data_IF_639000688041
#
_entry.id   IF_639000688041
#
_cell.length_a   1.000
_cell.length_b   1.000
_cell.length_c   1.000
_cell.angle_alpha   90.00
_cell.angle_beta   90.00
_cell.angle_gamma   90.00
#
_symmetry.space_group_name_H-M   'P 1'
#
loop_
_entity.id
_entity.type
_entity.pdbx_description
1 polymer ?
#
# COMPACT_ATOMS: atom_id res chain seq x y z
N UNK A 1 -8.61 -42.34 -3.91
CA UNK A 1 -8.49 -41.41 -2.94
C UNK A 1 -6.91 -40.39 -3.20
N UNK A 2 -6.01 -40.99 -2.85
CA UNK A 2 -4.93 -40.29 -3.37
C UNK A 2 -4.60 -39.59 -5.09
N UNK A 3 -4.80 -40.62 -5.84
CA UNK A 3 -5.06 -40.39 -7.61
C UNK A 3 -5.94 -39.11 -7.67
N UNK A 4 -7.40 -39.19 -7.10
CA UNK A 4 -8.35 -38.31 -7.29
C UNK A 4 -7.79 -36.80 -7.04
N UNK A 5 -7.26 -36.50 -5.67
CA UNK A 5 -6.75 -35.79 -5.45
C UNK A 5 -5.36 -35.05 -6.17
N UNK A 6 -4.44 -35.82 -6.23
CA UNK A 6 -3.66 -35.36 -7.50
C UNK A 6 -4.07 -35.11 -8.50
N UNK A 7 -4.92 -35.50 -9.05
CA UNK A 7 -6.39 -35.15 -10.42
C UNK A 7 -6.76 -33.80 -9.99
N UNK A 8 -7.02 -33.25 -8.88
CA UNK A 8 -7.92 -32.47 -8.79
C UNK A 8 -7.08 -31.36 -8.79
N UNK A 9 -5.86 -31.06 -7.89
CA UNK A 9 -4.55 -30.38 -7.85
C UNK A 9 -3.92 -29.57 -9.20
N UNK A 10 -3.80 -30.94 -10.31
CA UNK A 10 -3.31 -30.57 -11.41
C UNK A 10 -4.03 -30.09 -12.39
N UNK A 11 -5.09 -30.14 -12.07
CA UNK A 11 -6.18 -29.55 -12.48
C UNK A 11 -6.37 -27.95 -12.21
N UNK A 12 -6.37 -27.72 -10.80
CA UNK A 12 -6.40 -26.41 -10.21
C UNK A 12 -4.97 -25.65 -10.93
N UNK A 13 -4.16 -26.40 -10.68
CA UNK A 13 -3.09 -25.26 -11.79
C UNK A 13 -2.93 -25.07 -13.30
N UNK A 14 -3.40 -25.97 -13.60
CA UNK A 14 -3.51 -25.80 -15.19
C UNK A 14 -4.56 -25.03 -15.36
N UNK A 15 -5.86 -24.73 -14.53
CA UNK A 15 -6.61 -23.81 -14.88
C UNK A 15 -5.76 -22.22 -14.46
N UNK A 16 -5.33 -22.23 -13.39
CA UNK A 16 -4.72 -20.86 -13.18
C UNK A 16 -3.63 -20.29 -14.23
N UNK A 17 -2.58 -21.58 -14.85
CA UNK A 17 -1.43 -21.07 -15.63
C UNK A 17 -2.56 -20.85 -16.90
N UNK A 18 -3.85 -21.61 -17.33
CA UNK A 18 -4.63 -20.96 -18.74
C UNK A 18 -5.19 -19.34 -18.32
N UNK A 19 -5.64 -19.23 -17.38
CA UNK A 19 -6.26 -17.82 -16.81
C UNK A 19 -4.75 -17.01 -17.06
N UNK A 20 -3.71 -17.67 -16.42
CA UNK A 20 -1.90 -16.11 -16.86
C UNK A 20 -2.09 -16.52 -18.25
N UNK A 21 -2.00 -17.28 -19.22
CA UNK A 21 -1.76 -17.42 -20.57
C UNK A 21 -2.59 -16.46 -21.64
N UNK A 22 -3.99 -16.34 -21.10
CA UNK A 22 -4.96 -15.15 -21.41
C UNK A 22 -4.87 -14.24 -21.06
N UNK A 23 -4.39 -13.41 -19.90
CA UNK A 23 -4.49 -12.40 -19.51
C UNK A 23 -3.06 -11.76 -20.45
N UNK A 24 -2.32 -12.40 -20.48
CA UNK A 24 -0.58 -11.86 -20.69
C UNK A 24 -1.35 -11.65 -22.35
N UNK A 25 -1.52 -12.42 -23.11
CA UNK A 25 -1.78 -11.95 -25.07
C UNK A 25 -3.14 -11.48 -25.45
N UNK A 26 -2.65 -10.64 -26.38
CA UNK A 26 -4.04 -10.01 -27.29
C UNK A 26 -5.13 -11.21 -27.50
N UNK A 27 -4.92 -12.35 -28.43
CA UNK A 27 -5.45 -13.31 -28.80
C UNK A 27 -4.31 -14.42 -29.23
N UNK A 28 -4.55 -15.37 -29.07
CA UNK A 28 -3.99 -16.74 -29.04
C UNK A 28 -5.52 -18.09 -29.85
N UNK A 29 -4.49 -19.12 -30.10
CA UNK A 29 -5.64 -19.99 -31.16
C UNK A 29 -5.78 -21.38 -29.66
N UNK A 30 -7.04 -22.13 -29.81
CA UNK A 30 -7.11 -23.31 -28.97
C UNK A 30 -5.90 -24.22 -28.84
N UNK A 31 -4.99 -24.34 -30.69
CA UNK A 31 -4.39 -24.95 -30.65
C UNK A 31 -2.99 -24.61 -30.02
N UNK A 32 -2.46 -23.55 -29.68
CA UNK A 32 -1.18 -23.07 -28.96
C UNK A 32 -0.98 -23.24 -27.91
N UNK A 33 -2.60 -22.94 -27.26
CA UNK A 33 -2.87 -22.94 -25.76
C UNK A 33 -2.75 -24.23 -24.84
N UNK A 34 -3.18 -25.59 -25.98
CA UNK A 34 -3.59 -26.91 -25.86
C UNK A 34 -1.82 -27.41 -25.97
N UNK A 35 -1.00 -27.20 -26.74
CA UNK A 35 0.29 -27.55 -26.97
C UNK A 35 1.20 -26.84 -25.75
N UNK A 36 0.85 -25.48 -25.30
CA UNK A 36 1.62 -24.89 -24.52
C UNK A 36 1.53 -25.70 -22.89
N UNK A 37 0.24 -26.17 -23.07
CA UNK A 37 -0.35 -26.64 -21.61
C UNK A 37 0.26 -28.16 -21.60
N UNK A 38 0.56 -28.25 -22.85
CA UNK A 38 0.83 -30.16 -22.99
C UNK A 38 -1.01 -31.21 -22.68
N UNK A 39 -1.70 -30.32 -23.13
CA UNK A 39 -2.76 -31.22 -22.69
C UNK A 39 -4.02 -31.49 -24.34
N UNK A 40 -4.57 -32.31 -24.45
CA UNK A 40 -5.79 -32.53 -25.76
C UNK A 40 -6.59 -31.20 -25.74
N UNK A 41 -6.52 -30.76 -27.15
CA UNK A 41 -7.98 -30.09 -26.89
C UNK A 41 -9.09 -29.82 -26.58
N UNK A 42 -9.81 -30.81 -26.25
CA UNK A 42 -10.78 -31.59 -25.84
C UNK A 42 -10.58 -30.90 -24.01
N UNK A 43 -9.44 -31.19 -23.70
CA UNK A 43 -9.37 -30.90 -22.28
C UNK A 43 -9.54 -29.42 -22.28
N UNK A 44 -8.31 -29.21 -23.11
CA UNK A 44 -8.14 -27.21 -23.31
C UNK A 44 -10.08 -26.45 -23.41
N UNK A 45 -10.77 -26.76 -24.39
CA UNK A 45 -11.95 -27.07 -24.73
C UNK A 45 -12.90 -27.04 -23.61
N UNK A 46 -12.41 -27.98 -22.26
CA UNK A 46 -13.77 -28.36 -20.99
C UNK A 46 -12.72 -26.87 -20.19
N UNK A 47 -11.47 -26.73 -20.10
CA UNK A 47 -11.05 -25.79 -19.76
C UNK A 47 -11.24 -24.48 -19.56
N UNK A 48 -11.28 -24.30 -20.60
CA UNK A 48 -11.77 -22.83 -21.25
C UNK A 48 -13.83 -22.53 -20.82
N UNK A 49 -14.22 -23.70 -21.47
CA UNK A 49 -15.90 -23.47 -20.39
C UNK A 49 -15.56 -23.33 -18.66
N UNK A 50 -14.88 -23.74 -17.91
CA UNK A 50 -14.88 -24.16 -16.55
C UNK A 50 -14.52 -22.33 -16.39
N UNK A 51 -13.28 -21.36 -16.96
CA UNK A 51 -13.17 -20.40 -17.08
C UNK A 51 -13.94 -19.49 -17.01
N UNK A 52 -14.70 -19.49 -17.88
CA UNK A 52 -16.03 -19.22 -18.40
C UNK A 52 -17.56 -19.05 -17.21
N UNK A 53 -17.70 -20.19 -16.97
CA UNK A 53 -18.52 -20.50 -15.33
C UNK A 53 -17.94 -19.65 -14.26
N UNK A 54 -16.86 -19.59 -14.39
CA UNK A 54 -16.52 -19.04 -13.00
C UNK A 54 -16.34 -17.38 -13.34
N UNK A 55 -17.20 -16.83 -14.35
CA UNK A 55 -17.09 -15.32 -14.89
C UNK A 55 -15.95 -14.63 -15.50
N UNK A 56 -15.04 -15.51 -16.22
CA UNK A 56 -13.85 -14.87 -16.91
C UNK A 56 -14.53 -14.38 -17.95
N UNK A 57 -14.38 -13.63 -18.88
CA UNK A 57 -15.15 -13.33 -19.96
C UNK A 57 -14.12 -13.91 -20.97
N UNK A 58 -14.17 -14.74 -21.76
CA UNK A 58 -13.63 -15.66 -22.42
C UNK A 58 -14.16 -15.64 -24.14
N UNK A 59 -13.97 -15.11 -24.78
CA UNK A 59 -14.36 -14.97 -25.97
C UNK A 59 -13.99 -15.65 -27.05
N UNK A 60 -14.28 -15.93 -28.17
CA UNK A 60 -13.44 -16.60 -29.32
C UNK A 60 -14.33 -17.55 -30.04
N UNK A 61 -14.28 -17.47 -31.53
CA UNK A 61 -14.78 -18.56 -32.17
C UNK A 61 -14.20 -20.18 -32.65
N UNK A 62 -14.99 -21.55 -32.14
CA UNK A 62 -14.03 -22.11 -32.43
C UNK A 62 -14.14 -22.84 -34.38
N UNK A 63 -12.96 -22.35 -34.75
CA UNK A 63 -13.10 -22.78 -35.76
C UNK A 63 -11.37 -22.80 -36.95
N UNK A 64 -11.22 -23.28 -38.06
CA UNK A 64 -9.93 -22.68 -38.42
C UNK A 64 -9.69 -21.55 -38.66
N UNK A 65 -8.94 -20.84 -37.80
CA UNK A 65 -8.59 -19.61 -37.13
C UNK A 65 -9.38 -18.76 -36.41
N UNK A 66 -9.88 -19.33 -35.57
CA UNK A 66 -10.52 -19.13 -34.42
C UNK A 66 -9.90 -18.44 -33.40
N UNK A 67 -9.79 -16.93 -33.01
CA UNK A 67 -8.59 -16.92 -31.10
C UNK A 67 -9.80 -17.38 -30.74
N UNK A 68 -8.77 -17.63 -29.53
CA UNK A 68 -9.20 -17.28 -28.00
C UNK A 68 -8.80 -16.04 -27.24
N UNK A 69 -9.72 -15.39 -26.74
CA UNK A 69 -9.10 -13.95 -26.18
C UNK A 69 -10.11 -13.73 -24.74
N UNK A 70 -9.01 -13.08 -23.70
CA UNK A 70 -10.32 -12.34 -22.77
C UNK A 70 -10.82 -11.43 -23.18
N UNK A 71 -11.89 -11.08 -22.93
CA UNK A 71 -12.91 -9.75 -23.28
C UNK A 71 -12.84 -9.32 -22.23
N UNK A 72 -13.20 -7.67 -22.01
CA UNK A 72 -13.01 -6.67 -20.97
C UNK A 72 -12.21 -5.79 -21.34
N UNK A 73 -12.37 -4.48 -20.57
CA UNK A 73 -10.86 -3.60 -20.78
C UNK A 73 -9.89 -4.37 -19.78
N UNK A 74 -8.67 -4.15 -20.21
CA UNK A 74 -7.36 -4.45 -19.61
C UNK A 74 -7.36 -4.29 -18.35
N UNK A 75 -8.22 -4.71 -17.32
CA UNK A 75 -7.87 -4.22 -16.08
C UNK A 75 -6.87 -5.25 -15.60
N UNK A 76 -6.09 -4.65 -14.37
CA UNK A 76 -4.90 -4.99 -14.02
C UNK A 76 -5.47 -6.21 -13.20
N UNK A 77 -4.88 -7.68 -14.02
CA UNK A 77 -5.36 -8.89 -13.23
C UNK A 77 -4.99 -8.90 -11.60
N UNK A 78 -6.06 -10.01 -10.87
CA UNK A 78 -5.72 -9.81 -9.56
C UNK A 78 -4.91 -9.45 -8.82
N UNK A 79 -4.14 -8.59 -8.15
CA UNK A 79 -3.10 -8.33 -7.78
C UNK A 79 -3.35 -8.20 -5.99
N UNK A 80 -2.15 -9.44 -5.07
CA UNK A 80 -2.70 -9.60 -3.92
C UNK A 80 -1.82 -8.48 -3.13
N UNK A 81 -2.45 -7.22 -2.81
CA UNK A 81 -1.55 -6.69 -1.57
C UNK A 81 -1.63 -6.67 -0.37
N UNK A 82 -0.30 -6.96 0.38
CA UNK A 82 -0.16 -6.63 1.69
C UNK A 82 -1.15 -5.00 2.21
N UNK A 83 -1.35 -5.07 3.56
CA UNK A 83 -1.70 -3.53 4.01
C UNK A 83 -0.81 -2.82 3.72
N UNK A 84 0.51 -3.22 3.93
CA UNK A 84 1.92 -1.82 3.68
C UNK A 84 1.90 -1.44 2.40
N UNK A 85 1.57 -2.60 1.55
CA UNK A 85 2.10 -2.10 -0.05
C UNK A 85 0.91 -1.22 -0.18
N UNK A 86 -0.48 -0.97 0.13
CA UNK A 86 -1.73 -0.49 0.08
C UNK A 86 -1.63 0.92 0.71
N UNK A 87 -0.78 1.09 2.51
CA UNK A 87 -0.69 2.12 2.86
C UNK A 87 0.48 3.10 1.95
N UNK A 88 1.49 2.31 1.33
CA UNK A 88 2.96 3.14 0.19
C UNK A 88 1.88 3.43 -0.95
N UNK A 89 1.17 2.76 -1.82
CA UNK A 89 0.40 3.70 -2.51
C UNK A 89 -0.30 4.76 -2.29
N UNK A 90 -1.50 4.40 -1.34
CA UNK A 90 -1.88 5.76 -0.51
C UNK A 90 -1.44 6.52 -0.26
N UNK A 91 -0.28 6.60 0.62
CA UNK A 91 0.76 7.32 0.44
C UNK A 91 1.32 8.69 -0.91
N UNK A 92 1.38 7.33 -1.34
CA UNK A 92 2.22 7.82 -2.77
C UNK A 92 1.44 8.94 -3.81
N UNK A 93 0.18 8.37 -3.75
CA UNK A 93 -1.16 9.03 -4.50
C UNK A 93 -1.37 10.38 -3.62
N UNK A 94 -1.13 10.66 -1.76
CA UNK A 94 -1.38 11.83 -1.38
C UNK A 94 -0.50 12.91 -1.38
N UNK A 95 1.02 12.77 -1.52
CA UNK A 95 1.81 13.14 -1.62
C UNK A 95 1.95 13.53 -3.11
N UNK A 96 1.48 13.17 -3.76
CA UNK A 96 1.74 13.75 -5.19
C UNK A 96 0.60 14.88 -5.39
N UNK A 97 -0.47 14.53 -4.26
CA UNK A 97 -1.72 15.99 -4.74
C UNK A 97 -1.02 16.97 -3.70
N UNK A 98 -0.16 16.46 -2.81
CA UNK A 98 0.19 17.64 -2.12
C UNK A 98 1.22 18.86 -2.84
N UNK A 99 1.68 18.01 -3.69
CA UNK A 99 2.83 18.67 -4.31
C UNK A 99 2.43 19.59 -5.47
N UNK A 100 1.29 19.14 -6.21
CA UNK A 100 1.21 20.25 -7.59
C UNK A 100 -0.40 19.22 -8.23
N UNK A 101 -1.11 20.12 -9.25
CA UNK A 101 -1.88 19.21 -9.82
C UNK A 101 -1.52 18.45 -10.85
N UNK A 102 -1.41 16.89 -10.46
CA UNK A 102 -0.51 16.13 -11.50
C UNK A 102 -1.46 15.40 -12.79
N UNK A 103 -1.01 15.35 -14.00
CA UNK A 103 -1.67 14.58 -15.08
C UNK A 103 -2.03 13.24 -14.35
N UNK A 104 -3.33 12.86 -15.16
CA UNK A 104 -4.76 11.79 -14.15
C UNK A 104 -4.69 11.66 -12.93
N UNK A 105 -4.81 12.69 -11.63
CA UNK A 105 -4.91 12.66 -10.74
C UNK A 105 -6.67 12.17 -10.03
N UNK A 106 -7.41 12.40 -10.94
CA UNK A 106 -8.56 11.96 -10.78
C UNK A 106 -8.43 10.42 -11.31
N UNK A 107 -7.82 10.24 -11.89
CA UNK A 107 -7.95 8.53 -12.50
C UNK A 107 -7.13 7.77 -11.20
N UNK A 108 -6.34 8.17 -10.56
CA UNK A 108 -5.16 7.72 -9.41
C UNK A 108 -6.18 7.61 -8.40
N UNK A 109 -6.94 8.40 -7.96
CA UNK A 109 -7.82 8.77 -7.09
C UNK A 109 -9.21 7.84 -7.32
N UNK A 110 -9.78 7.48 -8.37
CA UNK A 110 -10.48 6.63 -9.17
C UNK A 110 -10.25 4.90 -8.49
N UNK A 111 -8.89 5.00 -8.73
CA UNK A 111 -8.58 3.58 -8.94
C UNK A 111 -8.18 3.10 -7.26
N UNK A 112 -7.93 4.23 -6.78
CA UNK A 112 -7.36 3.95 -5.19
C UNK A 112 -8.68 3.61 -4.37
N UNK A 113 -10.26 4.73 -5.15
CA UNK A 113 -11.50 3.91 -4.38
C UNK A 113 -12.07 2.59 -4.82
N UNK A 114 -11.17 2.42 -5.88
CA UNK A 114 -11.74 0.79 -6.87
C UNK A 114 -10.67 -0.35 -5.45
N UNK A 115 -9.74 0.29 -5.36
CA UNK A 115 -8.80 -0.84 -4.29
C UNK A 115 -9.28 -0.32 -2.72
N UNK A 116 -9.61 0.22 -2.73
CA UNK A 116 -10.24 0.44 -1.00
C UNK A 116 -11.75 0.09 -0.64
N UNK A 117 -12.48 0.04 -1.82
CA UNK A 117 -13.43 -0.34 -1.93
C UNK A 117 -13.38 -2.28 -2.04
N UNK A 118 -12.41 -2.62 -2.63
CA UNK A 118 -12.54 -4.12 -2.79
C UNK A 118 -11.72 -4.94 -1.48
N UNK A 119 -11.63 -4.35 -0.47
CA UNK A 119 -10.88 -4.91 0.34
C UNK A 119 -12.10 -5.54 1.70
N UNK A 120 -11.40 -6.43 2.13
CA UNK A 120 -12.38 -7.57 3.24
C UNK A 120 -12.71 -6.19 4.29
N UNK A 121 -13.83 -6.32 4.71
CA UNK A 121 -13.83 -5.37 5.94
C UNK A 121 -12.65 -5.06 7.34
N UNK A 122 -12.11 -6.39 7.78
CA UNK A 122 -10.98 -6.14 8.47
C UNK A 122 -9.93 -5.48 8.16
N UNK A 123 -9.10 -5.65 7.11
CA UNK A 123 -7.73 -4.97 5.94
C UNK A 123 -8.67 -3.21 5.86
N UNK A 124 -9.78 -3.28 5.46
CA UNK A 124 -10.25 -1.75 5.69
C UNK A 124 -10.30 -1.00 7.07
N UNK A 125 -10.73 -1.37 7.98
CA UNK A 125 -10.76 -1.23 9.25
C UNK A 125 -9.13 -0.45 9.79
N UNK A 126 -8.18 -1.67 9.79
CA UNK A 126 -7.11 -1.81 9.70
C UNK A 126 -6.45 -0.40 9.10
N UNK A 127 -6.63 -0.50 7.64
CA UNK A 127 -6.08 0.33 6.75
C UNK A 127 -6.57 2.27 7.21
N UNK A 128 -7.88 2.08 7.79
CA UNK A 128 -8.47 3.44 7.87
C UNK A 128 -7.51 4.20 9.31
N UNK A 129 -7.64 3.16 10.33
CA UNK A 129 -7.02 3.15 11.52
C UNK A 129 -5.53 3.55 11.36
N UNK A 130 -5.10 3.05 10.83
CA UNK A 130 -3.01 3.78 10.02
C UNK A 130 -3.21 5.19 8.93
N UNK A 131 -4.09 4.85 8.23
CA UNK A 131 -4.57 6.46 7.36
C UNK A 131 -4.95 7.75 8.75
N UNK A 132 -5.66 7.59 10.09
CA UNK A 132 -5.59 8.78 10.30
C UNK A 132 -4.67 8.68 11.63
N UNK A 133 -3.47 8.75 11.34
CA UNK A 133 -2.09 8.84 12.01
C UNK A 133 -1.10 9.41 10.91
N UNK A 134 -1.65 9.30 9.84
CA UNK A 134 -0.62 9.96 8.95
C UNK A 134 -1.47 10.95 7.87
N UNK A 135 -0.70 12.51 8.41
CA UNK A 135 -1.35 13.72 8.24
C UNK A 135 -0.43 14.28 7.04
N UNK A 136 -0.53 14.26 5.60
CA UNK A 136 -0.04 15.26 5.02
C UNK A 136 -0.87 16.37 4.49
N UNK A 137 0.56 17.40 4.66
CA UNK A 137 0.00 18.97 4.88
C UNK A 137 0.27 19.61 3.03
N UNK A 138 0.52 21.03 3.34
CA UNK A 138 1.31 21.41 2.20
C UNK A 138 2.54 21.66 2.14
N UNK A 139 3.25 21.86 1.06
CA UNK A 139 4.90 21.83 1.07
C UNK A 139 5.85 22.52 2.85
N UNK A 140 6.37 22.62 3.02
CA UNK A 140 6.81 22.72 4.01
C UNK A 140 7.27 24.63 3.51
N UNK A 141 7.57 25.36 4.64
CA UNK A 141 7.96 26.68 4.42
C UNK A 141 9.54 26.77 3.09
N UNK A 142 9.69 28.00 3.03
CA UNK A 142 11.09 28.26 2.68
C UNK A 142 12.13 27.84 3.62
N UNK A 143 11.37 28.52 4.39
CA UNK A 143 12.62 29.04 5.54
C UNK A 143 13.29 27.21 6.42
N UNK A 144 11.92 26.51 6.25
CA UNK A 144 12.30 25.03 6.62
C UNK A 144 13.04 24.08 5.84
N UNK A 145 12.50 24.40 4.68
CA UNK A 145 12.98 23.39 3.23
C UNK A 145 14.58 23.86 3.30
N UNK A 146 14.72 25.10 3.34
CA UNK A 146 16.17 25.59 3.16
C UNK A 146 17.54 25.02 4.34
N UNK A 147 16.89 24.31 5.20
CA UNK A 147 17.94 23.51 6.39
C UNK A 147 17.20 21.88 6.49
N UNK A 148 16.61 21.37 5.33
CA UNK A 148 15.92 20.59 5.35
C UNK A 148 16.77 18.73 4.37
N UNK A 149 17.85 18.23 5.82
CA UNK A 149 18.05 17.34 4.90
C UNK A 149 16.97 15.73 4.39
N UNK A 150 17.31 14.64 4.18
CA UNK A 150 16.97 13.68 4.05
C UNK A 150 17.07 12.60 5.17
N UNK A 151 15.68 12.15 5.55
CA UNK A 151 15.56 10.99 6.52
C UNK A 151 16.53 9.87 5.91
N UNK A 152 17.00 9.36 6.75
CA UNK A 152 18.29 8.06 6.68
C UNK A 152 17.20 7.23 6.45
N UNK A 153 17.11 6.41 5.68
CA UNK A 153 16.64 4.92 4.88
C UNK A 153 16.56 3.64 5.85
N UNK A 154 18.01 4.50 6.82
CA UNK A 154 17.32 2.79 8.36
C UNK A 154 16.54 3.46 9.06
N UNK A 155 16.25 4.69 9.37
CA UNK A 155 15.20 5.51 9.90
C UNK A 155 13.66 5.19 9.29
N UNK A 156 13.87 5.16 8.50
CA UNK A 156 12.44 5.03 7.68
C UNK A 156 11.47 3.30 7.69
N UNK A 157 12.82 2.73 7.55
CA UNK A 157 12.50 1.21 7.87
C UNK A 157 12.17 1.25 9.51
N UNK A 158 12.79 1.56 10.40
CA UNK A 158 12.62 1.15 11.57
C UNK A 158 11.18 1.87 11.72
N UNK A 159 10.87 3.49 11.54
CA UNK A 159 9.95 3.85 11.86
C UNK A 159 8.41 2.95 11.55
N UNK A 160 8.62 2.75 9.84
CA UNK A 160 7.55 1.60 9.53
C UNK A 160 7.22 0.38 10.16
N UNK A 161 8.11 0.05 10.81
CA UNK A 161 8.11 -1.13 11.53
C UNK A 161 7.47 -1.36 13.03
N UNK A 162 8.06 0.26 13.75
CA UNK A 162 7.67 0.56 14.82
C UNK A 162 6.20 1.11 14.78
N UNK A 163 5.98 1.75 14.17
CA UNK A 163 4.55 2.44 13.64
C UNK A 163 3.33 1.62 13.81
N UNK A 164 3.87 0.50 12.71
CA UNK A 164 2.93 -0.79 12.15
C UNK A 164 3.01 -1.54 13.40
N UNK A 165 3.94 -1.92 14.07
CA UNK A 165 3.75 -3.36 15.24
C UNK A 165 3.19 -2.17 16.55
N UNK A 166 3.29 -0.96 17.19
CA UNK A 166 2.68 -0.02 17.70
C UNK A 166 3.85 -0.22 19.12
N UNK A 167 4.87 -0.13 18.55
CA UNK A 167 6.26 -0.12 19.33
C UNK A 167 7.05 1.06 19.56
N UNK A 168 7.80 1.07 20.65
CA UNK A 168 8.39 2.62 20.75
C UNK A 168 9.44 2.58 19.86
N UNK A 169 10.60 3.98 20.01
CA UNK A 169 11.36 3.88 19.14
C UNK A 169 12.43 4.95 20.26
N UNK A 170 13.90 4.24 20.01
CA UNK A 170 15.09 4.91 20.84
C UNK A 170 15.88 5.61 19.78
N UNK A 171 16.60 6.84 19.86
CA UNK A 171 17.35 7.42 18.70
C UNK A 171 18.29 8.79 19.22
N UNK A 172 18.96 9.34 19.04
CA UNK A 172 19.71 10.61 18.95
C UNK A 172 19.12 11.59 18.39
N UNK A 173 18.48 12.94 18.74
CA UNK A 173 18.24 13.46 18.00
C UNK A 173 18.95 14.77 18.24
N UNK A 174 18.68 15.80 17.23
CA UNK A 174 19.86 16.82 17.47
C UNK A 174 18.94 18.39 17.26
N UNK A 175 18.88 19.18 17.71
CA UNK A 175 17.92 20.10 17.92
C UNK A 175 18.15 21.36 16.85
N UNK A 176 17.45 22.83 16.94
CA UNK A 176 18.11 23.93 16.13
C UNK A 176 19.31 24.27 16.75
N UNK A 177 19.32 24.01 17.96
CA UNK A 177 20.69 24.74 18.35
C UNK A 177 22.20 23.99 18.31
N UNK A 178 21.90 22.67 18.18
CA UNK A 178 22.89 22.05 17.51
C UNK A 178 22.85 20.87 18.83
N UNK A 179 22.58 20.62 19.40
CA UNK A 179 22.47 19.86 21.28
C UNK A 179 21.97 18.55 20.42
N UNK A 180 22.55 17.77 21.00
CA UNK A 180 22.29 16.15 20.66
C UNK A 180 21.59 15.02 22.15
N UNK A 181 20.49 15.06 21.95
CA UNK A 181 20.02 14.30 23.58
C UNK A 181 19.43 12.80 23.29
N UNK A 182 19.33 11.79 23.99
CA UNK A 182 19.01 10.52 23.75
C UNK A 182 17.09 10.82 23.41
N UNK A 183 16.75 9.98 22.90
CA UNK A 183 15.48 10.16 22.96
C UNK A 183 14.80 8.41 22.81
N UNK A 184 13.75 8.46 24.19
CA UNK A 184 12.54 7.35 23.97
C UNK A 184 11.56 7.79 23.36
N UNK A 185 10.53 7.19 22.97
CA UNK A 185 9.07 7.84 22.16
C UNK A 185 8.28 6.51 21.92
N UNK A 186 6.85 6.79 21.84
CA UNK A 186 5.99 6.31 21.45
C UNK A 186 5.39 6.98 19.72
N UNK A 187 5.67 6.82 19.15
CA UNK A 187 5.13 7.13 17.26
C UNK A 187 3.86 7.09 17.40
N UNK A 188 3.15 7.73 17.85
CA UNK A 188 1.85 8.11 17.64
C UNK A 188 0.87 8.72 15.96
N UNK A 189 1.52 9.39 15.44
CA UNK A 189 1.45 9.65 13.66
C UNK A 189 2.80 10.05 13.37
N UNK A 190 2.19 10.31 11.78
CA UNK A 190 3.66 11.04 10.88
C UNK A 190 3.52 11.95 10.17
N UNK A 191 3.58 12.68 10.16
CA UNK A 191 2.92 14.22 9.22
C UNK A 191 4.42 14.97 8.19
N UNK A 192 3.87 14.76 7.02
CA UNK A 192 4.25 14.68 6.01
C UNK A 192 3.85 16.68 5.39
N UNK A 193 4.82 17.49 5.42
CA UNK A 193 5.14 18.25 4.63
C UNK A 193 6.67 18.57 3.87
N UNK A 194 6.19 18.46 2.28
CA UNK A 194 6.94 17.91 1.33
C UNK A 194 8.27 19.39 1.52
N UNK A 195 9.32 18.72 1.15
CA UNK A 195 9.96 17.49 1.20
C UNK A 195 9.86 16.92 3.05
N UNK A 196 9.92 17.97 4.12
CA UNK A 196 9.78 17.25 5.39
C UNK A 196 9.15 16.07 5.73
N UNK A 197 9.61 15.47 6.31
CA UNK A 197 8.79 14.37 7.49
C UNK A 197 8.96 14.60 9.09
N UNK A 198 7.99 14.00 9.79
CA UNK A 198 7.93 14.55 11.19
C UNK A 198 7.51 13.07 11.97
N UNK A 199 8.04 12.87 12.99
CA UNK A 199 7.16 12.04 13.77
C UNK A 199 6.50 12.60 14.66
N UNK A 200 5.14 12.47 14.69
CA UNK A 200 4.57 12.72 15.98
C UNK A 200 4.42 11.69 17.28
N UNK A 201 4.82 12.15 18.10
CA UNK A 201 4.97 10.88 18.71
C UNK A 201 4.90 11.49 20.47
N UNK A 202 4.99 10.82 22.10
CA UNK A 202 5.05 11.12 23.15
C UNK A 202 6.42 10.70 23.67
N UNK A 203 6.70 11.13 23.88
CA UNK A 203 8.29 11.28 24.79
C UNK A 203 7.83 10.36 25.81
N UNK A 204 8.48 9.40 25.75
CA UNK A 204 7.93 8.13 26.85
C UNK A 204 9.00 8.37 28.39
N UNK A 205 9.73 9.56 28.43
CA UNK A 205 10.21 9.90 29.83
C UNK A 205 9.50 10.65 30.27
N UNK A 206 8.76 11.72 29.78
CA UNK A 206 8.48 13.23 29.52
C UNK A 206 7.04 12.90 29.86
N UNK A 207 6.19 12.26 29.36
CA UNK A 207 4.93 11.80 28.99
C UNK A 207 4.37 13.03 27.84
N UNK A 208 5.01 14.01 27.55
CA UNK A 208 4.33 14.67 26.75
C UNK A 208 4.50 14.98 25.10
N UNK A 209 3.59 15.09 24.32
CA UNK A 209 3.76 15.00 23.17
C UNK A 209 4.86 16.14 22.89
N UNK A 210 5.44 15.83 21.46
CA UNK A 210 6.52 16.36 20.74
C UNK A 210 6.61 15.88 19.03
N UNK A 211 7.20 16.56 18.46
CA UNK A 211 7.32 16.19 17.26
C UNK A 211 8.96 15.89 17.21
N UNK A 212 8.96 15.74 15.96
CA UNK A 212 10.94 15.06 15.79
C UNK A 212 11.02 15.31 13.95
N UNK A 213 11.33 16.06 13.76
CA UNK A 213 12.04 15.87 12.69
C UNK A 213 12.67 14.68 12.12
N UNK A 214 12.67 14.09 10.94
CA UNK A 214 13.33 12.84 11.31
C UNK A 214 14.73 13.04 10.14
N UNK A 215 14.97 14.00 9.71
CA UNK A 215 16.04 14.23 9.15
C UNK A 215 17.13 14.98 10.19
N UNK A 216 16.85 14.75 11.45
CA UNK A 216 17.54 15.27 12.40
C UNK A 216 17.80 14.02 13.45
N UNK A 217 17.24 12.81 13.07
CA UNK A 217 17.05 11.54 13.90
C UNK A 217 18.88 10.72 13.33
N UNK A 218 19.39 10.41 14.26
CA UNK A 218 20.18 9.38 13.94
C UNK A 218 20.31 8.45 15.15
N UNK A 219 20.83 7.14 14.69
CA UNK A 219 20.90 5.44 15.39
C UNK A 219 19.60 5.26 16.03
N UNK A 220 18.50 5.19 15.13
CA UNK A 220 16.91 4.56 15.35
C UNK A 220 17.22 3.54 16.24
N UNK A 221 16.82 2.86 16.70
CA UNK A 221 16.43 1.44 17.25
C UNK A 221 14.76 1.50 18.10
N UNK A 222 14.60 -0.21 17.60
CA UNK A 222 12.96 -0.40 18.43
C UNK A 222 13.37 -0.61 19.55
N UNK A 223 12.03 -0.30 20.27
CA UNK A 223 12.05 -0.70 21.89
C UNK A 223 10.61 -1.38 22.38
N UNK A 224 11.31 -2.73 21.78
CA UNK A 224 9.92 -3.94 21.60
C UNK A 224 9.41 -3.61 23.02
N UNK A 225 10.36 -3.75 24.35
CA UNK A 225 9.65 -3.42 25.54
C UNK A 225 8.57 -2.07 25.96
N UNK A 226 9.05 -1.28 25.08
CA UNK A 226 7.39 -0.22 24.82
C UNK A 226 6.63 -0.33 23.67
N UNK A 227 5.43 -0.83 24.44
CA UNK A 227 4.06 -1.15 23.70
C UNK A 227 3.59 0.18 24.09
N UNK A 228 2.28 0.98 22.75
CA UNK A 228 1.88 1.69 23.45
C UNK A 228 0.00 1.84 22.52
N UNK A 229 -0.66 1.95 22.97
CA UNK A 229 -2.42 2.15 21.83
C UNK A 229 -1.86 3.90 21.18
N UNK A 230 -1.91 3.57 19.62
CA UNK A 230 -2.67 4.94 19.31
C UNK A 230 -3.36 5.67 19.59
N UNK A 231 -2.79 7.05 20.40
CA UNK A 231 -3.86 7.96 20.97
C UNK A 231 -3.91 9.36 19.68
N UNK A 232 -4.83 9.66 19.18
CA UNK A 232 -5.32 10.76 18.32
C UNK A 232 -5.53 11.67 19.05
N UNK A 233 -5.50 12.08 20.19
CA UNK A 233 -5.03 13.83 20.75
C UNK A 233 -3.61 13.90 21.18
N UNK A 234 -2.61 12.98 21.38
CA UNK A 234 -1.58 12.88 21.02
C UNK A 234 -1.28 13.76 19.91
N UNK A 235 -1.82 13.22 18.61
CA UNK A 235 -1.20 14.06 17.52
C UNK A 235 -2.03 15.20 17.39
N UNK A 236 -3.17 15.32 17.69
CA UNK A 236 -3.89 16.83 17.52
C UNK A 236 -3.05 17.64 18.26
N UNK A 237 -2.44 17.37 19.90
CA UNK A 237 -2.08 18.57 20.78
C UNK A 237 -0.60 19.34 20.20
N UNK A 238 -0.55 18.38 18.92
CA UNK A 238 0.86 19.04 18.09
C UNK A 238 0.73 19.51 16.61
N UNK A 239 -0.45 19.68 16.34
CA UNK A 239 -1.10 20.42 15.17
C UNK A 239 -2.37 21.37 15.77
N UNK A 240 -1.82 22.85 16.33
CA UNK A 240 -2.88 23.72 16.68
C UNK A 240 -3.67 24.24 15.65
N UNK A 241 -3.48 23.95 14.42
CA UNK A 241 -4.26 24.43 13.12
C UNK A 241 -5.05 23.60 12.23
N UNK A 242 -5.91 22.98 12.83
CA UNK A 242 -6.48 21.59 12.16
C UNK A 242 -7.14 22.20 10.84
N UNK A 243 -6.98 23.43 10.51
CA UNK A 243 -7.63 24.02 8.91
C UNK A 243 -6.01 23.91 7.68
N UNK A 244 -4.97 23.92 8.45
CA UNK A 244 -3.65 23.90 7.73
C UNK A 244 -3.49 22.67 7.85
N UNK A 245 -4.04 21.70 8.52
CA UNK A 245 -3.91 20.41 8.65
C UNK A 245 -5.00 19.12 8.15
N UNK A 246 -5.63 20.07 7.68
CA UNK A 246 -6.85 18.96 7.22
C UNK A 246 -6.56 17.94 6.72
N UNK A 247 -6.57 16.70 7.58
CA UNK A 247 -6.55 15.00 7.22
C UNK A 247 -7.38 15.43 5.84
N UNK A 248 -6.73 15.13 4.58
CA UNK A 248 -7.43 15.81 3.97
C UNK A 248 -8.53 13.79 3.55
N UNK A 249 -9.61 13.52 4.50
CA UNK A 249 -10.75 12.95 4.50
C UNK A 249 -11.41 13.87 3.37
N UNK A 250 -11.09 13.63 2.62
CA UNK A 250 -11.95 14.12 0.88
C UNK A 250 -13.04 12.66 1.69
N UNK A 251 -14.63 13.02 1.94
CA UNK A 251 -15.29 11.57 2.04
C UNK A 251 -15.17 10.59 1.37
N UNK A 252 -15.10 9.10 2.32
CA UNK A 252 -14.81 8.23 1.68
C UNK A 252 -16.43 7.64 2.12
N UNK A 253 -17.51 8.91 0.84
CA UNK A 253 -18.72 8.13 1.17
C UNK A 253 -18.65 7.90 -0.21
#
# INVERSE_FOLDING_TARGET
>A
MVTEIVTIVARAERLLQLADLLRGREATTVAALANELAVSRRTLLRDLASLRERGLPISGEAGPGGGVRLEGDRGVAAVHLSLQEIVAIWLGARLSRATSDLPWGEAANSAMLKLLGSLPAPKARALRALCRRVIVGLPASAAVRSGAGLAPPELLRLFEEAFSRRVGLSFHYTDREGRSTQRRIEPHGLLVEPPVWYVLARDADKREPRTFRMDRIARPRILEELSFSPDIAIIQAQLPDLERWRPLTGRWT
#
